data_IF_399086419475
#
_entry.id   IF_399086419475
#
_cell.length_a   1.000
_cell.length_b   1.000
_cell.length_c   1.000
_cell.angle_alpha   90.00
_cell.angle_beta   90.00
_cell.angle_gamma   90.00
#
_symmetry.space_group_name_H-M   'P 1'
#
loop_
_entity.id
_entity.type
_entity.pdbx_description
1 polymer ?
#
# COMPACT_ATOMS: atom_id res chain seq x y z
N UNK A 1 -56.23 62.84 24.67
CA UNK A 1 -56.32 61.34 24.65
C UNK A 1 -56.79 60.92 23.25
N UNK A 2 -55.99 60.17 22.34
CA UNK A 2 -56.85 59.66 21.35
C UNK A 2 -55.72 58.53 20.59
N UNK A 3 -55.83 57.69 20.73
CA UNK A 3 -54.54 56.80 19.76
C UNK A 3 -54.62 56.68 18.05
N UNK A 4 -53.24 56.72 17.67
CA UNK A 4 -53.31 56.35 16.38
C UNK A 4 -51.84 55.32 15.94
N UNK A 5 -52.36 54.10 15.87
CA UNK A 5 -51.31 53.00 15.90
C UNK A 5 -50.36 53.36 14.12
N UNK A 6 -49.16 53.22 14.62
CA UNK A 6 -48.37 52.69 13.36
C UNK A 6 -47.53 52.01 13.67
N UNK A 7 -47.34 50.91 12.87
CA UNK A 7 -46.84 49.34 12.40
C UNK A 7 -45.45 49.48 12.29
N UNK A 8 -44.45 49.04 12.88
CA UNK A 8 -43.15 49.02 12.90
C UNK A 8 -42.70 47.88 12.54
N UNK A 9 -42.22 47.26 10.98
CA UNK A 9 -41.85 45.92 10.95
C UNK A 9 -40.78 45.58 11.04
N UNK A 10 -40.58 44.25 11.99
CA UNK A 10 -39.61 43.74 12.32
C UNK A 10 -38.67 42.76 11.02
N UNK A 11 -37.84 43.58 10.60
CA UNK A 11 -36.78 42.97 9.93
C UNK A 11 -35.44 42.21 11.12
N UNK A 12 -36.01 40.39 11.09
CA UNK A 12 -34.64 39.88 11.42
C UNK A 12 -33.62 39.79 10.95
N UNK A 13 -32.23 39.91 11.19
CA UNK A 13 -30.82 39.78 10.72
C UNK A 13 -30.99 38.32 10.78
N UNK A 14 -30.87 37.44 10.13
CA UNK A 14 -30.67 36.24 10.81
C UNK A 14 -29.01 36.26 10.15
N UNK A 15 -27.96 36.50 11.25
CA UNK A 15 -26.16 35.75 11.23
C UNK A 15 -26.60 34.55 10.83
N UNK A 16 -25.70 33.80 9.27
CA UNK A 16 -25.47 32.91 9.02
C UNK A 16 -24.30 32.73 9.37
N UNK A 17 -24.20 31.65 10.39
CA UNK A 17 -22.46 31.10 10.84
C UNK A 17 -22.34 30.60 9.87
N UNK A 18 -21.16 30.88 8.81
CA UNK A 18 -20.37 30.31 8.37
C UNK A 18 -19.51 29.42 8.77
N UNK A 19 -20.18 27.88 8.68
CA UNK A 19 -19.01 26.69 9.36
C UNK A 19 -17.80 26.84 8.69
N UNK A 20 -16.75 27.38 8.94
CA UNK A 20 -15.03 27.87 8.11
C UNK A 20 -14.85 26.24 8.02
N UNK A 21 -14.53 25.81 7.07
CA UNK A 21 -13.57 24.65 6.83
C UNK A 21 -12.44 24.93 7.78
N UNK A 22 -12.27 23.83 8.61
CA UNK A 22 -10.68 23.65 9.87
C UNK A 22 -9.73 24.09 8.97
N UNK A 23 -9.21 25.20 9.30
CA UNK A 23 -7.48 25.55 8.91
C UNK A 23 -6.96 24.16 9.30
N UNK A 24 -6.03 24.38 8.26
CA UNK A 24 -4.93 22.77 7.99
C UNK A 24 -4.42 22.26 9.54
N UNK A 25 -5.01 21.26 9.51
CA UNK A 25 -4.40 20.15 10.70
C UNK A 25 -3.21 19.36 10.32
N UNK A 26 -2.09 19.61 9.92
CA UNK A 26 -0.81 18.85 9.72
C UNK A 26 -1.16 17.40 10.37
N UNK A 27 -0.49 16.55 9.61
CA UNK A 27 -0.77 14.94 10.12
C UNK A 27 -0.74 14.74 11.29
N UNK A 28 -0.92 14.39 12.13
CA UNK A 28 -0.13 14.00 13.56
C UNK A 28 1.28 13.29 13.36
N UNK A 29 2.19 13.12 14.17
CA UNK A 29 3.22 12.82 14.39
C UNK A 29 2.85 11.15 14.83
N UNK A 30 3.40 9.79 13.72
CA UNK A 30 2.99 8.75 14.22
C UNK A 30 3.02 8.47 15.35
N UNK A 31 2.29 7.43 15.54
CA UNK A 31 1.97 6.91 16.91
C UNK A 31 2.72 6.73 17.47
N UNK A 32 3.45 6.58 18.53
CA UNK A 32 4.87 6.08 19.23
C UNK A 32 4.30 4.67 20.42
N UNK A 33 3.17 4.91 21.01
CA UNK A 33 2.92 4.07 22.06
C UNK A 33 1.75 3.08 21.57
N UNK A 34 1.80 2.02 22.42
CA UNK A 34 0.67 0.81 21.97
C UNK A 34 -1.07 1.47 22.17
N UNK A 35 -0.67 2.13 23.29
CA UNK A 35 -1.91 2.84 23.70
C UNK A 35 -2.44 3.55 22.81
N UNK A 36 -1.56 5.02 22.36
CA UNK A 36 -1.88 5.79 21.21
C UNK A 36 -1.90 4.99 19.89
N UNK A 37 -1.48 4.23 19.33
CA UNK A 37 -1.85 3.55 18.46
C UNK A 37 -3.29 3.14 18.22
N UNK A 38 -3.44 1.76 19.50
CA UNK A 38 -4.77 1.66 19.76
C UNK A 38 -6.36 2.64 20.02
N UNK A 39 -6.03 3.89 20.45
CA UNK A 39 -6.55 4.83 20.24
C UNK A 39 -7.37 5.51 18.96
N UNK A 40 -6.02 5.61 18.06
CA UNK A 40 -6.16 6.33 17.06
C UNK A 40 -6.77 5.02 16.02
N UNK A 41 -6.56 3.89 16.04
CA UNK A 41 -7.15 2.85 15.55
C UNK A 41 -8.64 3.17 15.37
N UNK A 42 -9.48 2.59 16.78
CA UNK A 42 -10.67 3.18 17.09
C UNK A 42 -11.16 4.13 17.02
N UNK A 43 -10.57 5.43 16.97
CA UNK A 43 -11.20 7.14 16.42
C UNK A 43 -11.60 6.91 14.61
N UNK A 44 -10.42 5.52 14.03
CA UNK A 44 -11.14 5.73 12.64
C UNK A 44 -12.51 5.12 12.51
N UNK A 45 -13.19 4.81 13.44
CA UNK A 45 -14.10 4.15 13.32
C UNK A 45 -15.50 5.04 12.52
N UNK A 46 -15.16 6.22 13.39
CA UNK A 46 -15.88 8.02 12.83
C UNK A 46 -15.42 8.26 11.84
N UNK A 47 -13.94 8.22 11.02
CA UNK A 47 -13.64 8.84 10.20
C UNK A 47 -14.35 9.31 9.31
N UNK A 48 -14.46 10.28 8.77
CA UNK A 48 -15.36 10.75 7.21
C UNK A 48 -14.27 10.70 6.42
N UNK A 49 -14.56 8.84 4.93
CA UNK A 49 -13.58 8.69 4.18
C UNK A 49 -13.21 10.78 3.30
N UNK A 50 -11.90 10.05 2.76
CA UNK A 50 -11.56 11.26 1.69
C UNK A 50 -12.25 11.12 0.55
N UNK A 51 -12.73 9.89 0.13
CA UNK A 51 -13.53 9.73 -1.17
C UNK A 51 -14.54 9.21 -0.21
N UNK A 52 -15.64 9.97 -1.39
CA UNK A 52 -17.45 9.64 -0.56
C UNK A 52 -17.43 8.26 -0.50
N UNK A 53 -17.84 7.59 0.92
CA UNK A 53 -18.17 6.14 0.54
C UNK A 53 -19.34 6.54 1.10
N UNK A 54 -20.64 5.96 0.46
CA UNK A 54 -22.23 6.01 0.72
C UNK A 54 -21.89 4.86 2.17
N UNK A 55 -23.47 5.09 2.69
CA UNK A 55 -23.67 3.81 3.43
C UNK A 55 -24.48 3.02 3.05
N UNK A 56 -24.35 1.79 3.82
CA UNK A 56 -24.54 0.11 2.97
C UNK A 56 -25.81 0.57 2.46
N UNK A 57 -26.21 0.14 1.61
CA UNK A 57 -27.97 -0.11 0.92
C UNK A 57 -28.91 -1.35 1.46
N UNK A 58 -30.11 -1.24 1.88
CA UNK A 58 -30.64 -2.24 2.04
C UNK A 58 -30.80 -4.03 1.84
N UNK A 59 -30.87 -3.41 0.43
CA UNK A 59 -29.79 -4.85 -0.70
C UNK A 59 -28.57 -5.33 -0.08
N UNK A 60 -27.89 -4.49 0.32
CA UNK A 60 -26.44 -5.40 0.38
C UNK A 60 -26.27 -5.45 2.08
N UNK A 61 -27.33 -4.82 2.90
CA UNK A 61 -27.01 -5.22 4.20
C UNK A 61 -27.59 -6.50 4.04
N UNK A 62 -28.96 -7.06 2.85
CA UNK A 62 -30.16 -7.91 3.40
C UNK A 62 -28.67 -9.36 2.74
N UNK A 63 -27.89 -8.93 1.13
CA UNK A 63 -27.29 -10.42 0.74
C UNK A 63 -26.18 -10.78 1.95
N UNK A 64 -26.51 -11.03 3.08
CA UNK A 64 -25.50 -11.13 3.66
C UNK A 64 -23.57 -10.98 3.59
N UNK A 65 -23.83 -9.95 2.25
CA UNK A 65 -22.05 -9.79 2.11
C UNK A 65 -21.72 -8.68 2.72
N UNK A 66 -21.29 -9.03 4.02
CA UNK A 66 -20.03 -8.16 4.79
C UNK A 66 -18.84 -8.10 3.60
N UNK A 67 -19.47 -6.50 2.90
CA UNK A 67 -18.03 -6.10 2.14
C UNK A 67 -17.38 -5.14 3.01
N UNK A 68 -16.55 -5.32 3.42
CA UNK A 68 -15.20 -4.54 4.21
C UNK A 68 -15.00 -2.98 3.47
N UNK A 69 -14.93 -2.15 3.84
CA UNK A 69 -14.97 -0.94 3.34
C UNK A 69 -13.73 -0.77 2.59
N UNK A 70 -12.59 -1.48 2.80
CA UNK A 70 -11.68 -1.52 1.61
C UNK A 70 -11.73 -2.28 0.30
N UNK A 71 -13.33 -3.02 0.47
CA UNK A 71 -13.05 -3.71 -1.05
C UNK A 71 -14.51 -2.81 -1.44
N UNK A 72 -15.34 -2.08 -0.97
CA UNK A 72 -16.41 -1.29 -1.31
C UNK A 72 -15.59 -0.18 -2.03
N UNK A 73 -15.19 0.46 -1.27
CA UNK A 73 -14.51 1.71 -2.15
C UNK A 73 -13.68 1.63 -3.53
N UNK A 74 -13.05 0.01 -3.44
CA UNK A 74 -12.56 0.21 -4.59
C UNK A 74 -13.66 -0.46 -5.96
N UNK A 75 -14.82 -1.30 -5.41
CA UNK A 75 -15.79 -1.35 -6.31
C UNK A 75 -16.37 -0.47 -6.95
N UNK A 76 -16.33 1.25 -5.70
CA UNK A 76 -16.92 2.65 -5.94
C UNK A 76 -16.57 2.80 -7.36
N UNK A 77 -14.86 3.08 -6.80
CA UNK A 77 -13.97 4.33 -7.67
C UNK A 77 -13.23 3.36 -9.02
N UNK A 78 -12.86 2.09 -8.98
CA UNK A 78 -11.99 1.49 -9.25
C UNK A 78 -12.55 0.51 -10.54
N UNK A 79 -11.69 0.75 -11.76
CA UNK A 79 -12.18 -0.74 -12.98
C UNK A 79 -12.34 -1.94 -12.17
N UNK A 80 -13.25 -2.76 -12.57
CA UNK A 80 -13.06 -3.95 -12.22
C UNK A 80 -11.84 -5.09 -12.66
N UNK A 81 -11.45 -4.86 -13.67
CA UNK A 81 -9.95 -5.33 -14.77
C UNK A 81 -9.11 -4.65 -13.82
N UNK A 82 -8.94 -3.71 -12.86
CA UNK A 82 -7.75 -3.20 -12.02
C UNK A 82 -8.14 -4.12 -10.50
N UNK A 83 -9.23 -4.60 -10.33
CA UNK A 83 -8.99 -5.55 -9.08
C UNK A 83 -8.64 -7.21 -9.20
N UNK A 84 -7.52 -7.78 -8.80
CA UNK A 84 -7.12 -9.01 -8.82
C UNK A 84 -8.28 -9.35 -8.40
N UNK A 85 -8.70 -11.02 -8.92
CA UNK A 85 -9.62 -11.83 -8.55
C UNK A 85 -9.57 -13.16 -7.26
N UNK A 86 -8.07 -12.03 -6.04
CA UNK A 86 -7.80 -12.24 -4.44
C UNK A 86 -8.69 -11.11 -3.72
N UNK A 87 -9.10 -10.64 -4.47
CA UNK A 87 -10.16 -9.61 -3.76
C UNK A 87 -11.45 -10.34 -3.49
N UNK A 88 -11.71 -10.97 -4.08
CA UNK A 88 -12.73 -12.34 -4.15
C UNK A 88 -12.44 -13.16 -3.66
N UNK A 89 -12.27 -13.52 -2.67
CA UNK A 89 -12.58 -14.77 -0.84
C UNK A 89 -11.90 -16.15 -1.88
N UNK A 90 -10.68 -16.38 -1.42
CA UNK A 90 -10.46 -17.82 -1.58
C UNK A 90 -11.30 -18.50 -0.72
N UNK A 91 -11.30 -20.02 -1.02
CA UNK A 91 -12.00 -20.38 0.53
C UNK A 91 -11.61 -20.42 1.81
N UNK A 92 -12.23 -20.22 2.50
CA UNK A 92 -12.21 -20.09 4.22
C UNK A 92 -11.38 -21.39 4.21
N UNK A 93 -9.96 -21.58 3.97
CA UNK A 93 -9.56 -22.65 4.60
C UNK A 93 -9.99 -23.20 6.22
N UNK A 94 -10.27 -24.24 6.41
CA UNK A 94 -10.56 -24.99 7.50
C UNK A 94 -9.75 -24.68 8.72
N UNK A 95 -10.07 -24.42 9.53
CA UNK A 95 -9.12 -23.73 10.96
C UNK A 95 -8.90 -25.42 11.38
N UNK A 96 -7.16 -25.66 11.42
CA UNK A 96 -7.00 -26.52 11.80
C UNK A 96 -7.23 -26.99 13.33
N UNK A 97 -7.83 -27.60 13.49
CA UNK A 97 -8.48 -27.78 14.65
C UNK A 97 -6.96 -29.40 15.37
N UNK A 98 -6.78 -28.75 16.32
CA UNK A 98 -5.59 -29.43 17.96
C UNK A 98 -4.30 -29.06 17.64
N UNK A 99 -3.43 -28.86 18.59
CA UNK A 99 -2.18 -27.94 18.99
C UNK A 99 -1.35 -28.73 18.12
N UNK A 100 -1.54 -30.22 17.77
CA UNK A 100 -0.08 -30.95 16.61
C UNK A 100 -0.80 -30.35 15.81
N UNK A 101 -1.73 -30.58 14.92
CA UNK A 101 -2.13 -29.73 13.62
C UNK A 101 -2.26 -28.18 13.38
N UNK A 102 -1.88 -27.70 14.19
CA UNK A 102 -1.76 -26.06 14.46
C UNK A 102 0.38 -25.88 14.58
N UNK A 103 0.53 -26.64 15.62
CA UNK A 103 2.04 -26.14 15.56
C UNK A 103 2.70 -27.09 14.35
N UNK A 104 2.02 -27.92 13.25
CA UNK A 104 2.95 -28.80 12.01
C UNK A 104 2.51 -27.07 11.20
N UNK A 105 1.62 -26.78 11.36
CA UNK A 105 1.28 -25.23 10.22
C UNK A 105 2.40 -24.63 10.25
N UNK A 106 2.50 -24.18 11.90
CA UNK A 106 4.14 -23.15 12.02
C UNK A 106 4.83 -23.46 11.60
N UNK A 107 5.39 -25.08 11.42
CA UNK A 107 6.36 -25.81 11.38
C UNK A 107 6.84 -25.14 9.57
N UNK A 108 6.25 -25.34 8.97
CA UNK A 108 6.20 -25.06 7.44
C UNK A 108 6.04 -23.91 6.81
N UNK A 109 7.42 -23.79 6.31
CA UNK A 109 7.12 -22.25 5.09
C UNK A 109 6.26 -20.63 5.81
N UNK A 110 6.83 -19.66 5.26
CA UNK A 110 5.64 -18.44 5.43
C UNK A 110 3.89 -18.92 5.72
N UNK A 111 3.58 -19.37 7.06
CA UNK A 111 1.73 -19.30 7.15
C UNK A 111 1.16 -18.08 7.29
N UNK A 112 -0.39 -18.62 7.33
CA UNK A 112 -0.67 -17.33 7.69
C UNK A 112 -1.02 -15.92 8.44
N UNK A 113 -0.12 -16.67 9.57
CA UNK A 113 0.14 -15.94 11.03
C UNK A 113 1.42 -15.11 10.73
N UNK A 114 2.47 -15.66 10.08
CA UNK A 114 3.43 -15.25 9.74
C UNK A 114 3.59 -13.88 8.96
N UNK A 115 2.91 -14.43 7.53
CA UNK A 115 1.96 -13.02 6.90
C UNK A 115 1.43 -12.10 7.32
N UNK A 116 0.95 -12.29 7.80
CA UNK A 116 0.14 -11.60 9.05
C UNK A 116 0.65 -10.29 9.76
N UNK A 117 1.83 -11.06 10.81
CA UNK A 117 2.79 -10.44 11.60
C UNK A 117 3.47 -9.27 10.21
N UNK A 118 4.33 -10.02 8.92
CA UNK A 118 4.89 -9.01 8.05
C UNK A 118 3.75 -8.28 7.58
N UNK A 119 2.16 -7.91 7.43
CA UNK A 119 1.27 -7.06 7.19
C UNK A 119 1.46 -6.07 8.63
N UNK A 120 1.43 -6.52 9.69
CA UNK A 120 1.72 -5.52 10.51
C UNK A 120 2.78 -4.71 10.71
N UNK A 121 3.44 -5.36 10.73
CA UNK A 121 4.95 -4.43 10.27
C UNK A 121 4.94 -3.63 9.35
N UNK A 122 4.51 -3.78 8.39
CA UNK A 122 4.40 -2.94 7.27
C UNK A 122 3.39 -2.26 7.60
N UNK A 123 2.24 -2.19 8.23
CA UNK A 123 1.27 -1.02 8.45
C UNK A 123 1.62 -0.11 9.27
N UNK A 124 2.39 -0.92 10.55
CA UNK A 124 3.31 0.34 11.59
C UNK A 124 4.30 1.06 11.27
N UNK A 125 5.06 0.43 10.25
CA UNK A 125 6.30 1.37 9.57
C UNK A 125 5.23 2.33 8.87
N UNK A 126 4.31 2.00 7.79
CA UNK A 126 3.76 3.48 7.00
C UNK A 126 3.13 3.92 8.14
N UNK A 127 2.26 3.41 9.51
CA UNK A 127 1.45 4.46 10.06
C UNK A 127 0.38 4.05 9.87
N UNK A 128 -0.35 3.35 8.64
CA UNK A 128 -1.73 2.68 8.47
C UNK A 128 -2.25 1.98 9.56
N UNK A 129 -3.20 2.95 10.33
CA UNK A 129 -4.36 2.55 11.37
C UNK A 129 -5.46 1.73 11.04
N UNK A 130 -5.52 1.54 9.74
CA UNK A 130 -6.84 0.71 8.87
C UNK A 130 -6.30 -0.13 9.26
N UNK A 131 -4.91 -0.70 8.57
CA UNK A 131 -4.24 -2.27 8.01
C UNK A 131 -4.07 -2.40 9.74
N UNK A 132 -3.41 -1.82 10.41
CA UNK A 132 -3.30 -2.41 11.83
C UNK A 132 -4.72 -2.91 12.53
N UNK A 133 -5.55 -1.87 12.55
CA UNK A 133 -6.37 -2.84 13.14
C UNK A 133 -7.03 -3.91 12.48
N UNK A 134 -6.83 -4.02 11.31
CA UNK A 134 -7.12 -5.31 10.42
C UNK A 134 -6.59 -6.27 10.81
N UNK A 135 -5.05 -6.32 11.26
CA UNK A 135 -3.83 -7.20 11.66
C UNK A 135 -4.19 -7.50 12.72
N UNK A 136 -4.69 -6.69 13.86
CA UNK A 136 -4.66 -7.11 15.12
C UNK A 136 -5.30 -7.95 15.29
N UNK A 137 -6.63 -7.61 14.87
CA UNK A 137 -7.78 -9.01 14.95
C UNK A 137 -7.73 -10.26 14.25
N UNK A 138 -6.60 -10.09 12.68
CA UNK A 138 -6.53 -11.34 12.64
C UNK A 138 -5.25 -12.39 13.32
N UNK A 139 -4.17 -11.31 14.01
CA UNK A 139 -3.52 -11.77 14.78
C UNK A 139 -4.20 -12.98 15.85
N UNK A 140 -5.08 -11.63 16.87
CA UNK A 140 -5.75 -12.69 17.86
C UNK A 140 -6.81 -13.77 17.26
N UNK A 141 -7.23 -13.67 16.01
CA UNK A 141 -7.62 -15.14 15.58
C UNK A 141 -7.04 -15.87 15.37
N UNK A 142 -5.60 -16.06 15.51
CA UNK A 142 -4.54 -16.78 14.96
C UNK A 142 -3.96 -17.06 16.19
N UNK A 143 -4.75 -16.73 17.67
CA UNK A 143 -4.14 -17.28 18.85
C UNK A 143 -3.47 -16.15 19.48
N UNK A 144 -2.96 -15.18 18.89
CA UNK A 144 -2.04 -14.30 19.81
C UNK A 144 -2.78 -13.49 20.55
N UNK A 145 -1.75 -13.46 21.78
CA UNK A 145 -2.44 -12.31 22.86
C UNK A 145 -1.96 -11.01 22.70
N UNK A 146 -2.78 -9.79 23.24
CA UNK A 146 -2.27 -8.19 23.03
C UNK A 146 -0.99 -8.15 23.55
N UNK A 147 -0.65 -9.09 24.13
CA UNK A 147 0.94 -8.82 24.53
C UNK A 147 1.88 -9.44 23.49
N UNK A 148 1.36 -10.39 22.95
CA UNK A 148 2.38 -11.37 22.22
C UNK A 148 2.65 -10.20 20.71
N UNK A 149 1.14 -9.81 20.50
CA UNK A 149 1.18 -8.99 19.53
C UNK A 149 1.84 -7.20 19.68
N UNK A 150 1.74 -6.82 20.72
CA UNK A 150 2.53 -5.60 21.29
C UNK A 150 3.89 -6.01 20.93
N UNK A 151 4.23 -7.19 21.53
CA UNK A 151 5.92 -7.52 21.41
C UNK A 151 6.51 -7.05 19.52
N UNK A 152 5.75 -7.21 18.86
CA UNK A 152 6.18 -6.63 17.53
C UNK A 152 6.29 -5.70 17.05
N UNK A 153 5.70 -4.29 18.30
CA UNK A 153 6.45 -3.27 18.04
C UNK A 153 7.87 -2.60 18.81
N UNK A 154 8.01 -3.77 19.65
CA UNK A 154 9.23 -3.39 20.58
C UNK A 154 10.61 -4.68 20.95
N UNK A 155 9.94 -5.95 21.09
CA UNK A 155 10.58 -6.85 21.36
C UNK A 155 11.00 -8.37 20.35
N UNK A 156 11.18 -7.72 19.43
CA UNK A 156 11.43 -8.72 18.37
C UNK A 156 12.63 -10.17 18.53
N UNK A 157 13.49 -9.71 20.01
CA UNK A 157 14.20 -10.68 20.63
C UNK A 157 13.07 -11.98 21.17
N UNK A 158 12.19 -12.31 21.30
CA UNK A 158 11.04 -12.93 21.82
C UNK A 158 10.42 -14.16 20.41
N UNK A 159 10.96 -13.76 19.40
CA UNK A 159 10.51 -14.34 18.13
C UNK A 159 11.61 -15.27 17.53
N UNK A 160 11.70 -16.12 16.93
CA UNK A 160 12.33 -17.28 16.34
C UNK A 160 13.12 -16.36 15.12
N UNK A 161 14.84 -16.37 15.21
CA UNK A 161 16.02 -16.08 13.89
C UNK A 161 14.98 -15.76 12.78
N UNK A 162 14.84 -16.55 12.27
CA UNK A 162 13.85 -17.04 11.03
C UNK A 162 12.80 -14.98 11.15
N UNK A 163 11.83 -15.28 12.01
CA UNK A 163 11.23 -14.13 12.17
C UNK A 163 11.72 -12.71 12.04
N UNK A 164 13.04 -12.84 12.96
CA UNK A 164 13.44 -11.52 12.95
C UNK A 164 14.36 -10.57 11.67
N UNK A 165 14.93 -11.83 11.13
CA UNK A 165 15.56 -11.55 9.79
C UNK A 165 14.35 -11.19 8.97
N UNK A 166 13.26 -12.15 8.78
CA UNK A 166 12.36 -11.53 8.31
C UNK A 166 11.68 -10.17 8.87
N UNK A 167 11.29 -9.91 9.88
CA UNK A 167 10.71 -8.88 10.12
C UNK A 167 11.80 -6.95 10.12
N UNK A 168 12.96 -7.65 10.00
CA UNK A 168 14.38 -6.33 9.79
C UNK A 168 14.11 -6.45 8.40
N UNK A 169 14.21 -7.08 7.33
CA UNK A 169 14.12 -6.98 5.68
C UNK A 169 12.91 -6.19 5.91
N UNK A 170 11.58 -6.36 6.15
CA UNK A 170 10.17 -6.37 5.82
C UNK A 170 9.99 -4.49 5.61
N UNK A 171 10.74 -4.60 7.41
CA UNK A 171 10.96 -2.73 8.11
C UNK A 171 12.27 -2.15 7.28
N UNK A 172 13.09 -2.56 6.61
CA UNK A 172 14.00 -1.84 5.79
C UNK A 172 13.03 -1.56 4.25
N UNK A 173 13.04 -2.24 3.76
CA UNK A 173 11.64 -2.80 2.56
C UNK A 173 10.60 -1.73 2.41
N UNK A 174 10.10 -1.70 3.68
CA UNK A 174 8.92 -0.92 3.27
C UNK A 174 9.48 0.91 3.78
N UNK A 175 10.81 0.90 4.60
CA UNK A 175 10.90 2.51 5.03
C UNK A 175 12.01 2.86 4.00
N UNK A 176 12.74 2.12 3.50
CA UNK A 176 13.83 2.55 2.89
C UNK A 176 14.13 1.56 1.41
N UNK A 177 13.31 1.41 0.74
CA UNK A 177 13.48 0.39 -0.58
C UNK A 177 14.71 0.66 -0.86
N UNK A 178 14.80 1.53 -1.29
CA UNK A 178 16.41 2.58 -2.09
C UNK A 178 17.48 2.18 -1.11
N UNK A 179 17.37 1.53 -0.03
CA UNK A 179 18.94 1.00 0.81
C UNK A 179 18.55 -0.12 1.30
N UNK A 180 17.21 -1.52 0.37
CA UNK A 180 17.72 -2.68 0.52
C UNK A 180 18.73 -3.03 0.11
N UNK A 181 19.56 -4.11 0.86
CA UNK A 181 20.85 -3.85 -0.21
C UNK A 181 20.89 -5.64 0.22
N UNK A 182 22.36 -6.14 -0.04
CA UNK A 182 23.07 -7.41 0.24
C UNK A 182 23.10 -7.93 1.68
N UNK A 183 22.93 -6.53 2.49
CA UNK A 183 22.40 -7.28 4.36
C UNK A 183 21.55 -7.66 4.72
N UNK A 184 20.26 -7.47 4.01
CA UNK A 184 18.62 -8.25 3.96
C UNK A 184 18.76 -8.98 3.40
N UNK A 185 19.75 -9.35 2.04
CA UNK A 185 19.24 -10.36 1.00
C UNK A 185 19.96 -11.42 1.93
N UNK A 186 21.32 -11.49 2.41
CA UNK A 186 22.37 -12.53 3.01
C UNK A 186 21.63 -12.59 4.34
N UNK A 187 20.89 -12.06 5.23
CA UNK A 187 19.96 -12.34 6.48
C UNK A 187 19.03 -13.22 6.32
N UNK A 188 18.07 -13.10 5.11
CA UNK A 188 16.84 -13.54 4.62
C UNK A 188 17.41 -15.11 4.32
N UNK A 189 18.39 -15.38 3.32
CA UNK A 189 18.96 -16.37 2.99
C UNK A 189 19.78 -17.30 3.84
N UNK A 190 19.86 -16.93 4.72
CA UNK A 190 20.18 -17.46 6.54
C UNK A 190 18.88 -18.66 6.59
N UNK A 191 17.57 -18.14 6.03
CA UNK A 191 16.97 -18.82 7.00
C UNK A 191 15.48 -19.45 5.64
N UNK A 192 15.42 -18.71 4.30
CA UNK A 192 14.24 -18.77 3.35
C UNK A 192 15.31 -19.60 2.34
N UNK A 193 14.56 -19.96 2.09
CA UNK A 193 14.95 -20.96 0.69
C UNK A 193 14.31 -19.71 -0.32
N UNK A 194 14.83 -19.84 -1.67
CA UNK A 194 15.04 -18.35 -2.74
C UNK A 194 13.48 -18.17 -2.92
N UNK A 195 12.11 -19.64 -3.55
CA UNK A 195 10.93 -19.44 -3.41
C UNK A 195 10.40 -18.94 -2.19
N UNK A 196 10.63 -19.12 -1.04
CA UNK A 196 10.33 -18.76 -0.05
C UNK A 196 10.58 -16.66 -0.23
N UNK A 197 11.40 -16.86 -0.01
CA UNK A 197 11.84 -14.73 -0.65
C UNK A 197 11.44 -14.77 -1.59
N UNK A 198 11.04 -14.57 -2.13
CA UNK A 198 9.97 -14.30 -3.05
C UNK A 198 8.67 -14.22 -3.16
N UNK A 199 8.04 -15.34 -2.45
CA UNK A 199 7.09 -15.07 -1.49
C UNK A 199 6.94 -13.95 -0.77
N UNK A 200 7.80 -13.99 0.66
CA UNK A 200 8.05 -12.88 1.40
C UNK A 200 8.04 -11.42 0.69
N UNK A 201 8.96 -11.29 -0.31
CA UNK A 201 9.65 -10.00 -0.96
C UNK A 201 7.85 -9.65 -1.35
N UNK A 202 7.19 -10.49 -2.62
CA UNK A 202 5.98 -10.22 -3.52
C UNK A 202 4.58 -10.15 -2.36
N UNK A 203 4.72 -11.04 -1.32
CA UNK A 203 3.63 -10.67 0.06
C UNK A 203 4.19 -9.28 0.96
N UNK A 204 5.14 -8.90 1.31
CA UNK A 204 6.27 -7.04 1.82
C UNK A 204 5.31 -6.28 0.49
N UNK A 205 5.56 -6.25 -0.82
CA UNK A 205 5.23 -5.52 -1.56
C UNK A 205 3.55 -5.00 -1.95
N UNK A 206 2.70 -6.49 -1.74
CA UNK A 206 1.60 -6.03 -1.84
C UNK A 206 1.14 -5.48 -0.56
N UNK A 207 1.51 -5.59 0.84
CA UNK A 207 1.03 -5.03 1.99
C UNK A 207 1.19 -3.19 1.14
N UNK A 208 2.79 -2.84 1.03
CA UNK A 208 2.73 -1.42 0.92
C UNK A 208 2.20 -1.07 0.08
N UNK A 209 1.13 -1.96 -1.42
CA UNK A 209 0.29 -1.18 -1.94
C UNK A 209 -1.13 -0.83 -1.19
N UNK A 210 -1.24 -1.94 -0.47
CA UNK A 210 -2.95 -1.80 0.52
C UNK A 210 -2.76 -0.32 1.46
N UNK A 211 -1.30 -0.42 2.46
CA UNK A 211 -1.23 0.26 3.22
C UNK A 211 -1.93 2.17 1.99
N UNK A 212 -0.71 2.24 0.70
CA UNK A 212 -1.10 3.80 0.60
C UNK A 212 -2.60 3.94 -0.18
N UNK A 213 -3.42 2.81 -0.40
CA UNK A 213 -4.78 2.75 -0.65
C UNK A 213 -5.34 3.14 0.59
N UNK A 214 -5.21 2.29 1.67
CA UNK A 214 -6.37 2.47 2.80
C UNK A 214 -6.15 3.79 3.39
N UNK A 215 -4.52 3.80 3.59
CA UNK A 215 -4.39 5.13 4.38
C UNK A 215 -4.87 6.51 3.87
N UNK A 216 -4.60 6.55 2.08
CA UNK A 216 -4.13 7.80 1.26
C UNK A 216 -5.77 8.19 1.14
N UNK A 217 -6.52 7.02 0.91
CA UNK A 217 -8.17 7.35 0.55
C UNK A 217 -9.32 7.70 2.21
N UNK A 218 -8.53 7.60 3.18
CA UNK A 218 -9.19 7.74 4.58
C UNK A 218 -10.55 6.95 4.74
N UNK A 219 -10.19 5.46 4.26
CA UNK A 219 -11.26 4.20 4.49
C UNK A 219 -11.67 4.71 6.31
N UNK A 220 -12.65 4.53 6.89
CA UNK A 220 -12.91 4.24 8.15
C UNK A 220 -12.71 2.94 8.76
N UNK A 221 -12.28 2.69 9.90
CA UNK A 221 -12.76 1.33 9.74
C UNK A 221 -13.23 0.78 10.38
N UNK A 222 -13.74 -0.36 9.76
CA UNK A 222 -14.89 -1.45 9.16
C UNK A 222 -15.45 -1.83 10.93
N UNK A 223 -16.44 -1.17 11.11
CA UNK A 223 -17.29 -1.67 12.60
C UNK A 223 -17.84 -3.04 13.22
N UNK A 224 -17.84 -3.74 11.49
CA UNK A 224 -17.93 -5.24 12.33
C UNK A 224 -16.65 -5.94 11.09
N UNK A 225 -15.80 -6.74 11.27
CA UNK A 225 -14.78 -7.45 10.64
C UNK A 225 -15.87 -9.23 10.03
N UNK A 226 -16.87 -8.64 9.50
CA UNK A 226 -17.36 -10.84 9.07
C UNK A 226 -17.88 -10.94 10.25
N UNK A 227 -18.24 -10.48 11.28
CA UNK A 227 -19.10 -10.96 12.38
C UNK A 227 -20.03 -9.91 13.15
N UNK A 228 -21.06 -10.61 13.49
CA UNK A 228 -22.23 -9.08 14.26
C UNK A 228 -21.58 -8.30 14.94
N UNK A 229 -20.97 -8.87 15.90
CA UNK A 229 -20.46 -8.30 16.81
C UNK A 229 -19.66 -6.67 16.56
N UNK A 230 -19.75 -5.75 17.65
CA UNK A 230 -18.35 -4.50 16.91
C UNK A 230 -17.15 -5.02 17.55
N UNK A 231 -16.23 -4.98 16.38
CA UNK A 231 -14.78 -5.35 17.07
C UNK A 231 -14.38 -4.47 18.13
N UNK A 232 -14.02 -4.68 19.34
CA UNK A 232 -12.98 -3.70 20.10
C UNK A 232 -11.38 -4.21 19.81
N UNK A 233 -11.09 -2.70 19.17
CA UNK A 233 -9.79 -3.08 18.97
C UNK A 233 -8.42 -2.03 20.07
N UNK A 234 -8.97 -1.27 20.94
CA UNK A 234 -8.56 -0.51 21.95
C UNK A 234 -8.35 -1.86 23.16
N UNK A 235 -7.79 -2.97 22.96
CA UNK A 235 -7.95 -4.11 24.22
C UNK A 235 -6.51 -3.31 24.60
N UNK A 236 -6.32 -3.04 26.18
CA UNK A 236 -4.70 -3.00 26.69
C UNK A 236 -3.99 -3.90 27.12
N UNK A 237 -3.18 -3.45 27.09
CA UNK A 237 -1.62 -4.70 27.14
C UNK A 237 -0.80 -4.21 28.30
N UNK A 238 -0.49 -4.97 28.91
CA UNK A 238 0.52 -4.69 30.17
C UNK A 238 1.63 -3.60 30.47
N UNK A 239 1.77 -3.30 31.77
CA UNK A 239 2.63 -2.24 31.70
C UNK A 239 4.14 -2.45 30.86
N UNK A 240 4.47 -3.47 30.86
CA UNK A 240 5.67 -3.91 29.95
C UNK A 240 5.38 -3.40 28.57
N UNK A 241 4.46 -3.41 27.70
CA UNK A 241 3.83 -2.58 26.72
C UNK A 241 4.02 -1.63 26.38
N UNK A 242 2.78 -0.88 27.09
CA UNK A 242 2.42 0.23 27.41
C UNK A 242 3.07 1.46 27.06
N UNK A 243 4.02 1.57 27.62
CA UNK A 243 5.06 2.37 28.07
C UNK A 243 6.34 2.86 27.15
N UNK A 244 6.42 1.94 26.53
CA UNK A 244 7.55 1.64 25.23
C UNK A 244 7.45 2.35 23.90
N UNK A 245 8.56 3.34 23.86
CA UNK A 245 8.06 3.59 22.58
C UNK A 245 8.43 2.35 21.18
N UNK A 246 7.67 2.36 20.28
CA UNK A 246 7.79 1.50 19.31
C UNK A 246 9.14 1.50 18.61
N UNK A 247 9.65 0.73 17.98
CA UNK A 247 10.97 0.54 17.31
C UNK A 247 10.22 0.64 15.52
N UNK A 248 9.32 0.43 15.62
CA UNK A 248 8.42 0.05 14.47
C UNK A 248 7.93 1.01 13.55
N UNK A 249 7.34 1.88 13.74
CA UNK A 249 7.05 3.53 13.47
C UNK A 249 8.05 4.08 12.87
N UNK A 250 7.39 4.65 12.19
CA UNK A 250 8.37 5.77 11.65
C UNK A 250 9.01 7.23 11.93
N UNK A 251 9.34 6.67 13.15
CA UNK A 251 10.24 7.50 14.01
C UNK A 251 11.55 8.17 13.27
N UNK A 252 12.39 7.19 12.74
CA UNK A 252 13.57 7.31 12.17
C UNK A 252 13.43 7.50 10.81
N UNK A 253 12.20 7.50 10.33
CA UNK A 253 12.22 8.35 9.00
C UNK A 253 13.15 9.22 8.33
N UNK A 254 13.70 9.26 7.44
CA UNK A 254 14.92 10.27 6.30
C UNK A 254 14.01 10.13 5.05
N UNK A 255 14.17 11.88 4.43
CA UNK A 255 13.38 11.66 2.97
C UNK A 255 14.49 11.06 2.12
N UNK A 256 13.57 10.82 0.97
CA UNK A 256 14.61 10.48 0.05
C UNK A 256 15.42 11.02 -0.33
N UNK A 257 16.53 10.51 -1.19
CA UNK A 257 17.84 11.69 -1.80
C UNK A 257 17.39 12.03 -2.67
N UNK A 258 17.56 13.14 -3.28
CA UNK A 258 17.29 14.16 -4.36
C UNK A 258 17.51 12.92 -5.69
N UNK A 259 17.41 13.13 -6.56
CA UNK A 259 17.37 12.18 -8.09
C UNK A 259 18.53 12.50 -8.61
N UNK A 260 18.90 11.45 -8.87
CA UNK A 260 20.23 11.22 -9.64
C UNK A 260 20.45 11.83 -11.24
N UNK A 261 21.35 12.60 -11.48
CA UNK A 261 21.89 13.32 -12.54
C UNK A 261 21.54 11.91 -13.87
N UNK A 262 21.45 12.59 -14.99
CA UNK A 262 21.02 11.54 -16.27
C UNK A 262 22.10 10.28 -16.39
N UNK A 263 23.27 10.74 -16.30
CA UNK A 263 24.34 9.50 -16.78
C UNK A 263 24.22 8.74 -15.59
N UNK A 264 24.21 9.33 -14.31
CA UNK A 264 23.80 8.29 -13.26
C UNK A 264 22.48 7.23 -13.34
N UNK A 265 21.29 7.76 -13.99
CA UNK A 265 20.15 6.91 -14.32
C UNK A 265 20.66 6.15 -14.98
N UNK A 266 21.51 6.63 -16.83
CA UNK A 266 21.36 5.61 -17.72
C UNK A 266 22.68 4.47 -17.10
N UNK A 267 23.31 4.90 -16.55
CA UNK A 267 24.45 3.99 -16.13
C UNK A 267 23.62 2.79 -15.11
N UNK A 268 23.05 3.12 -14.12
CA UNK A 268 21.58 2.47 -13.11
C UNK A 268 21.40 1.66 -14.12
N UNK A 269 20.80 2.21 -15.31
CA UNK A 269 19.43 1.21 -16.29
C UNK A 269 20.55 0.12 -16.98
N UNK A 270 21.77 0.15 -17.48
CA UNK A 270 22.64 -0.73 -17.94
C UNK A 270 23.10 -1.58 -16.77
N UNK A 271 22.78 -0.99 -15.88
CA UNK A 271 23.49 -2.05 -14.91
C UNK A 271 22.36 -2.75 -14.35
N UNK A 272 21.47 -2.56 -14.51
CA UNK A 272 19.68 -3.02 -14.58
C UNK A 272 19.98 -4.26 -15.73
N UNK A 273 20.09 -3.81 -16.90
CA UNK A 273 19.72 -5.18 -17.99
C UNK A 273 20.90 -6.07 -17.69
N UNK A 274 22.62 -6.36 -16.81
CA UNK A 274 23.36 -6.93 -17.13
C UNK A 274 23.15 -7.77 -15.27
N UNK A 275 22.28 -7.30 -14.71
CA UNK A 275 22.64 -7.93 -13.10
C UNK A 275 21.70 -9.20 -12.97
N UNK A 276 22.45 -9.64 -12.24
CA UNK A 276 21.85 -11.43 -11.52
C UNK A 276 21.21 -11.31 -10.85
N UNK A 277 19.90 -11.92 -10.61
CA UNK A 277 18.83 -12.10 -9.69
C UNK A 277 19.41 -12.14 -8.09
N UNK A 278 19.29 -11.23 -7.29
CA UNK A 278 19.20 -12.18 -6.10
C UNK A 278 19.22 -13.62 -5.70
N UNK A 279 18.19 -13.91 -6.42
CA UNK A 279 17.60 -15.50 -6.04
C UNK A 279 17.60 -16.11 -7.07
N UNK A 280 17.57 -17.79 -7.32
CA UNK A 280 17.21 -18.49 -7.96
C UNK A 280 15.79 -18.31 -8.71
N UNK A 281 15.16 -17.96 -9.88
CA UNK A 281 14.08 -17.38 -10.29
C UNK A 281 13.88 -19.01 -11.10
N UNK A 282 12.06 -19.44 -10.60
CA UNK A 282 11.69 -20.26 -11.31
C UNK A 282 12.39 -20.16 -12.63
N UNK A 283 11.99 -21.83 -13.93
CA UNK A 283 12.55 -21.59 -15.16
C UNK A 283 11.93 -20.99 -15.89
N UNK A 284 12.42 -20.40 -17.17
CA UNK A 284 11.31 -19.86 -18.56
C UNK A 284 10.67 -20.87 -18.65
N UNK A 285 10.82 -22.30 -18.71
CA UNK A 285 9.25 -22.88 -19.12
C UNK A 285 8.33 -22.59 -18.22
N UNK A 286 8.68 -22.89 -17.16
CA UNK A 286 7.02 -22.46 -16.42
C UNK A 286 6.92 -21.07 -16.26
N UNK A 287 7.50 -20.37 -16.55
CA UNK A 287 6.70 -19.38 -16.51
C UNK A 287 5.76 -19.26 -18.02
N UNK A 288 6.64 -19.76 -18.95
CA UNK A 288 5.92 -19.80 -20.70
C UNK A 288 4.92 -20.51 -20.35
N UNK A 289 4.96 -21.69 -19.56
CA UNK A 289 3.16 -22.56 -19.54
C UNK A 289 2.57 -21.97 -18.19
N UNK A 290 2.78 -21.02 -17.81
CA UNK A 290 1.73 -20.69 -16.28
C UNK A 290 1.20 -19.35 -17.75
N UNK A 291 2.12 -18.40 -18.23
CA UNK A 291 1.44 -17.47 -19.29
C UNK A 291 0.95 -17.61 -19.54
N UNK A 292 0.94 -18.86 -20.72
CA UNK A 292 0.24 -19.56 -22.12
C UNK A 292 -1.40 -19.60 -21.36
N UNK A 293 -1.75 -19.74 -20.18
CA UNK A 293 -3.06 -19.88 -20.03
C UNK A 293 -3.92 -18.43 -20.19
N UNK A 294 -3.65 -17.40 -20.22
CA UNK A 294 -4.02 -16.28 -20.56
C UNK A 294 -3.54 -15.36 -21.84
N UNK A 295 -2.24 -15.24 -22.16
CA UNK A 295 -1.35 -14.86 -23.84
C UNK A 295 -0.38 -15.62 -24.17
N UNK A 296 -1.36 -17.24 -24.67
CA UNK A 296 -0.38 -17.74 -25.59
C UNK A 296 0.95 -17.34 -26.56
N UNK A 297 1.81 -17.78 -26.70
CA UNK A 297 3.04 -17.58 -27.32
C UNK A 297 4.10 -16.27 -27.05
N UNK A 298 3.05 -15.32 -25.87
CA UNK A 298 4.06 -14.53 -25.43
C UNK A 298 5.05 -14.78 -24.52
N UNK A 299 6.62 -13.99 -24.57
CA UNK A 299 7.52 -14.26 -24.17
C UNK A 299 7.78 -13.64 -22.62
N UNK A 300 7.63 -14.26 -21.34
CA UNK A 300 7.13 -13.96 -19.94
C UNK A 300 8.12 -12.71 -19.69
N UNK A 301 8.26 -11.39 -19.35
CA UNK A 301 8.83 -10.34 -18.60
C UNK A 301 9.32 -11.32 -17.37
N UNK A 302 10.99 -10.74 -16.89
CA UNK A 302 11.59 -11.56 -15.85
C UNK A 302 10.93 -11.35 -14.59
N UNK A 303 9.90 -10.41 -14.56
CA UNK A 303 9.55 -10.16 -13.43
C UNK A 303 8.08 -11.24 -13.13
N UNK A 304 7.24 -11.51 -14.14
CA UNK A 304 6.88 -12.67 -14.37
C UNK A 304 7.24 -14.21 -13.96
N UNK A 305 8.28 -14.27 -14.62
CA UNK A 305 8.71 -15.44 -14.28
C UNK A 305 9.62 -15.51 -13.21
N UNK A 306 9.58 -14.39 -12.44
CA UNK A 306 10.49 -14.80 -10.97
C UNK A 306 9.05 -14.86 -9.88
N UNK A 307 7.98 -14.68 -10.31
CA UNK A 307 6.58 -15.21 -9.46
C UNK A 307 5.97 -15.84 -10.00
N UNK A 308 6.46 -16.97 -10.98
CA UNK A 308 5.64 -17.99 -12.02
C UNK A 308 4.74 -18.99 -10.93
N UNK A 309 5.89 -19.11 -9.95
CA UNK A 309 5.72 -20.77 -8.84
C UNK A 309 4.12 -19.75 -7.84
N UNK A 310 4.16 -18.26 -7.91
CA UNK A 310 3.20 -18.00 -6.93
C UNK A 310 1.82 -18.25 -7.40
N UNK A 311 0.98 -18.47 -6.42
CA UNK A 311 -0.60 -18.26 -6.91
C UNK A 311 -1.63 -17.39 -7.35
N UNK A 312 -0.49 -16.59 -7.27
CA UNK A 312 -1.09 -14.81 -7.72
C UNK A 312 -0.71 -14.68 -9.23
N UNK A 313 0.37 -15.42 -9.82
CA UNK A 313 1.12 -15.09 -10.85
C UNK A 313 0.43 -14.35 -12.07
N UNK A 314 -0.94 -15.43 -12.10
CA UNK A 314 -1.42 -14.93 -13.62
C UNK A 314 -2.82 -13.94 -13.25
N UNK A 315 -3.32 -13.56 -12.10
CA UNK A 315 -3.70 -12.49 -11.36
C UNK A 315 -3.31 -11.56 -11.63
N UNK A 316 -1.55 -11.38 -11.42
CA UNK A 316 -1.22 -9.99 -11.11
C UNK A 316 -0.54 -9.86 -12.75
N UNK A 317 -0.14 -10.79 -13.33
CA UNK A 317 -0.43 -10.65 -14.99
C UNK A 317 -1.37 -9.54 -15.41
N UNK A 318 -2.77 -10.27 -15.21
CA UNK A 318 -3.86 -9.48 -15.59
C UNK A 318 -4.05 -7.98 -15.02
N UNK A 319 -4.25 -7.92 -14.17
CA UNK A 319 -4.05 -6.49 -13.07
C UNK A 319 -2.86 -5.82 -14.09
N UNK A 320 -1.61 -6.29 -14.05
CA UNK A 320 -0.81 -4.91 -14.72
C UNK A 320 -1.12 -4.82 -16.04
N UNK A 321 -1.39 -5.79 -16.90
CA UNK A 321 -1.95 -5.48 -18.17
C UNK A 321 -3.09 -4.37 -18.08
N UNK A 322 -4.45 -4.93 -17.17
CA UNK A 322 -5.73 -3.46 -17.31
C UNK A 322 -5.23 -2.35 -16.59
N UNK A 323 -3.96 -2.22 -15.57
CA UNK A 323 -3.72 -1.14 -15.60
C UNK A 323 -2.97 -0.06 -16.38
N UNK A 324 -2.10 -0.34 -17.34
CA UNK A 324 -1.85 -0.07 -18.45
C UNK A 324 -2.71 0.17 -19.75
N UNK A 325 -3.52 -0.11 -19.72
CA UNK A 325 -4.94 -0.31 -20.51
C UNK A 325 -5.85 0.73 -20.42
N UNK A 326 -6.67 0.03 -19.10
CA UNK A 326 -8.22 0.80 -19.06
C UNK A 326 -7.53 1.89 -17.41
N UNK A 327 -9.00 2.21 -17.81
CA UNK A 327 -8.97 3.64 -16.68
C UNK A 327 -9.30 4.64 -17.04
N UNK A 328 -10.34 5.46 -16.63
CA UNK A 328 -9.87 7.21 -16.95
C UNK A 328 -8.93 8.20 -16.56
N UNK A 329 -7.86 7.93 -16.07
CA UNK A 329 -6.73 8.61 -16.13
C UNK A 329 -6.05 8.21 -17.50
N UNK A 330 -5.33 9.31 -17.62
CA UNK A 330 -4.91 9.37 -19.16
C UNK A 330 -3.42 8.80 -18.85
N UNK A 331 -3.11 8.03 -20.09
CA UNK A 331 -2.51 6.79 -20.47
C UNK A 331 -1.06 7.32 -19.75
N UNK A 332 -0.42 8.77 -20.58
CA UNK A 332 0.74 9.51 -20.26
C UNK A 332 0.94 9.55 -18.48
N UNK A 333 -0.23 10.18 -17.86
CA UNK A 333 -0.03 10.34 -16.69
C UNK A 333 -0.18 8.87 -15.93
N UNK A 334 -0.77 8.06 -16.36
CA UNK A 334 -0.65 6.58 -15.77
C UNK A 334 1.09 6.21 -15.88
N UNK A 335 1.57 6.31 -17.02
CA UNK A 335 3.12 6.01 -17.13
C UNK A 335 4.25 6.96 -16.25
N UNK A 336 3.88 8.01 -16.16
CA UNK A 336 4.65 8.98 -15.39
C UNK A 336 4.55 8.91 -14.16
N UNK A 337 3.19 8.31 -13.31
CA UNK A 337 3.23 8.10 -11.82
C UNK A 337 4.13 6.55 -11.80
N UNK A 338 4.06 5.26 -12.67
CA UNK A 338 5.21 4.90 -12.45
C UNK A 338 6.67 5.23 -12.51
N UNK A 339 6.61 5.85 -13.60
CA UNK A 339 8.30 6.55 -13.57
C UNK A 339 8.91 7.37 -12.54
N UNK A 340 7.82 8.14 -11.50
CA UNK A 340 8.03 8.91 -10.57
C UNK A 340 8.16 8.15 -9.32
N UNK A 341 7.65 6.90 -8.88
CA UNK A 341 7.14 5.70 -7.82
C UNK A 341 8.43 5.04 -8.29
N UNK A 342 9.12 4.52 -9.12
CA UNK A 342 10.19 3.90 -9.35
C UNK A 342 11.42 4.80 -9.31
N UNK A 343 11.74 6.10 -9.66
CA UNK A 343 13.00 6.75 -9.50
C UNK A 343 13.04 7.10 -8.15
N UNK A 344 12.12 7.24 -7.15
CA UNK A 344 11.79 7.63 -6.19
C UNK A 344 12.11 6.57 -5.05
N UNK A 345 11.79 5.31 -5.48
CA UNK A 345 12.64 3.90 -5.14
C UNK A 345 14.00 3.47 -5.36
N UNK A 346 14.25 3.95 -6.11
CA UNK A 346 15.73 3.82 -7.03
C UNK A 346 15.68 2.06 -7.74
N UNK A 347 14.26 1.98 -8.16
CA UNK A 347 13.80 0.79 -9.06
C UNK A 347 14.23 0.46 -10.19
N UNK A 348 15.03 0.44 -10.66
CA UNK A 348 15.85 0.82 -11.96
C UNK A 348 15.13 -0.04 -12.89
N UNK A 349 14.81 -1.38 -12.77
CA UNK A 349 13.53 -2.51 -13.18
C UNK A 349 12.50 -1.77 -13.52
N UNK A 350 11.95 -1.53 -12.72
CA UNK A 350 10.29 -0.75 -13.08
C UNK A 350 10.57 0.90 -13.14
N UNK A 351 11.82 2.00 -13.40
CA UNK A 351 12.40 3.05 -14.55
C UNK A 351 12.22 2.46 -15.42
N UNK A 352 13.04 1.30 -16.15
CA UNK A 352 13.08 1.13 -17.45
C UNK A 352 11.91 0.70 -18.11
N UNK A 353 11.44 0.03 -17.48
CA UNK A 353 9.63 -0.48 -17.93
C UNK A 353 8.53 1.10 -18.52
N UNK A 354 8.86 1.98 -17.39
CA UNK A 354 8.23 3.18 -17.29
C UNK A 354 8.62 4.38 -18.40
N UNK A 355 10.31 4.08 -18.35
CA UNK A 355 10.63 5.35 -19.40
C UNK A 355 10.39 4.13 -21.19
N UNK A 356 10.55 2.85 -20.72
CA UNK A 356 10.43 2.11 -22.47
C UNK A 356 8.51 3.07 -22.72
N UNK A 357 7.60 2.78 -22.04
CA UNK A 357 6.61 3.23 -21.95
C UNK A 357 6.22 4.55 -21.98
N UNK A 358 6.71 5.21 -21.97
CA UNK A 358 6.57 6.75 -22.33
C UNK A 358 7.03 7.19 -23.74
N UNK A 359 8.20 6.35 -23.83
CA UNK A 359 8.50 6.73 -25.40
C UNK A 359 7.73 5.83 -26.34
N UNK A 360 7.39 5.16 -26.11
CA UNK A 360 6.27 4.60 -27.05
C UNK A 360 4.87 5.29 -26.94
N UNK A 361 4.91 6.36 -26.19
CA UNK A 361 3.81 6.82 -26.50
C UNK A 361 4.19 8.80 -26.97
N UNK A 362 5.55 8.34 -27.40
CA UNK A 362 6.05 9.39 -28.58
C UNK A 362 6.60 10.19 -28.02
N UNK A 363 6.90 10.67 -26.45
CA UNK A 363 7.60 11.36 -25.70
C UNK A 363 8.55 10.96 -25.84
N UNK A 364 9.91 12.58 -25.21
CA UNK A 364 11.05 12.26 -25.30
C UNK A 364 12.07 11.24 -24.02
N UNK A 365 12.74 10.58 -24.00
CA UNK A 365 13.61 10.36 -22.76
C UNK A 365 14.34 10.92 -21.90
N UNK A 366 14.47 12.61 -22.82
CA UNK A 366 14.93 13.44 -22.04
C UNK A 366 14.20 14.44 -21.33
N UNK A 367 12.91 14.46 -21.60
CA UNK A 367 11.84 14.96 -20.74
C UNK A 367 11.88 14.34 -19.48
N UNK A 368 12.54 13.23 -18.93
CA UNK A 368 12.57 12.45 -17.43
C UNK A 368 13.95 12.35 -16.55
N UNK A 369 14.75 13.63 -17.38
CA UNK A 369 15.93 13.67 -16.77
C UNK A 369 16.53 14.19 -15.36
N UNK A 370 15.38 15.46 -14.92
CA UNK A 370 15.44 15.46 -13.57
C UNK A 370 13.78 15.64 -12.69
N UNK A 371 13.23 15.73 -11.91
CA UNK A 371 11.88 15.57 -11.60
C UNK A 371 11.58 17.32 -11.66
N UNK A 372 12.38 18.37 -11.68
CA UNK A 372 11.69 19.74 -11.94
C UNK A 372 11.85 20.21 -13.56
N UNK A 373 12.63 19.69 -14.45
CA UNK A 373 12.16 19.54 -15.42
C UNK A 373 11.32 19.08 -15.92
N UNK A 374 10.98 17.57 -15.47
CA UNK A 374 9.62 16.94 -15.91
C UNK A 374 8.42 17.76 -15.09
N UNK A 375 8.59 17.99 -13.84
CA UNK A 375 7.46 19.25 -13.21
C UNK A 375 6.80 20.21 -14.47
N UNK A 376 7.52 21.25 -14.93
CA UNK A 376 7.86 22.15 -15.59
C UNK A 376 6.79 22.09 -16.83
N UNK A 377 7.20 20.99 -17.63
CA UNK A 377 7.10 20.30 -18.59
C UNK A 377 5.13 19.58 -19.00
N UNK A 378 4.62 19.05 -17.99
CA UNK A 378 3.54 18.93 -17.53
C UNK A 378 2.35 19.59 -17.06
N UNK A 379 1.20 19.28 -17.39
CA UNK A 379 0.37 20.55 -17.18
C UNK A 379 -0.21 20.48 -15.34
N UNK A 380 -0.59 21.52 -15.33
CA UNK A 380 -0.49 22.03 -13.51
C UNK A 380 -1.09 21.26 -12.84
N UNK A 381 -2.42 20.43 -13.44
CA UNK A 381 -2.88 19.26 -12.94
C UNK A 381 -2.22 18.08 -12.69
N UNK A 382 -1.37 17.74 -13.88
CA UNK A 382 -0.58 16.62 -13.32
C UNK A 382 0.53 16.72 -12.86
N UNK A 383 1.15 18.05 -12.79
CA UNK A 383 2.87 18.31 -11.96
C UNK A 383 1.89 18.20 -10.15
N UNK A 384 -0.19 18.75 -9.78
CA UNK A 384 -0.33 18.45 -8.66
C UNK A 384 -0.08 16.67 -8.30
N UNK A 385 -0.82 15.78 -9.52
CA UNK A 385 -0.69 14.71 -9.08
C UNK A 385 0.73 13.96 -8.93
N UNK A 386 1.89 14.87 -9.62
CA UNK A 386 3.10 14.21 -9.41
C UNK A 386 3.95 14.27 -7.86
N UNK A 387 3.60 15.58 -7.43
CA UNK A 387 4.08 15.86 -5.96
C UNK A 387 3.04 14.78 -5.30
N UNK A 388 2.09 14.27 -5.22
CA UNK A 388 1.08 13.94 -4.37
C UNK A 388 1.85 12.54 -4.66
N UNK A 389 2.41 11.79 -5.75
CA UNK A 389 2.90 10.49 -6.30
C UNK A 389 4.36 10.61 -5.19
N UNK A 390 4.90 11.40 -5.28
CA UNK A 390 6.18 11.42 -4.53
C UNK A 390 5.84 10.95 -3.18
N UNK A 391 4.85 11.87 -2.61
CA UNK A 391 5.02 11.67 -1.07
C UNK A 391 4.43 10.75 -0.92
N UNK A 392 3.28 10.27 -1.56
CA UNK A 392 2.56 8.92 -1.05
C UNK A 392 3.88 7.91 -1.16
N UNK A 393 4.17 7.84 -2.11
CA UNK A 393 5.73 7.18 -2.45
C UNK A 393 6.39 7.05 -1.23
N UNK A 394 7.36 8.02 -1.23
CA UNK A 394 8.22 8.23 0.13
C UNK A 394 7.94 8.63 1.46
N UNK A 395 6.67 8.87 1.99
CA UNK A 395 6.62 9.19 3.47
C UNK A 395 4.96 8.90 2.94
N UNK A 396 4.27 8.06 3.19
CA UNK A 396 2.67 7.27 3.15
C UNK A 396 2.26 8.07 4.18
N UNK A 397 2.84 7.92 5.41
CA UNK A 397 2.47 8.58 6.92
C UNK A 397 2.42 9.74 6.62
N UNK A 398 2.42 10.81 6.07
CA UNK A 398 2.17 12.07 5.76
C UNK A 398 0.95 12.80 5.06
N UNK A 399 0.41 11.44 4.55
CA UNK A 399 -1.16 11.86 3.52
C UNK A 399 -1.78 12.06 4.03
N UNK A 400 -2.29 13.60 4.11
CA UNK A 400 -3.93 14.17 4.58
C UNK A 400 -4.74 14.23 4.01
N UNK A 401 -5.91 15.05 4.60
CA UNK A 401 -7.32 15.11 3.92
C UNK A 401 -6.72 16.40 2.95
N UNK A 402 -5.46 17.19 3.41
CA UNK A 402 -5.55 18.49 2.09
C UNK A 402 -4.64 18.13 0.76
N UNK A 403 -4.25 16.92 0.80
CA UNK A 403 -3.75 16.04 -0.19
C UNK A 403 -4.37 15.64 -0.78
N UNK A 404 -5.98 15.49 -0.54
CA UNK A 404 -6.37 14.81 -1.15
C UNK A 404 -7.24 15.95 -1.75
N UNK A 405 -8.07 17.05 -1.10
CA UNK A 405 -8.43 17.99 -1.53
C UNK A 405 -8.06 18.59 -2.55
N UNK A 406 -6.49 18.68 -2.69
CA UNK A 406 -5.98 19.57 -3.95
C UNK A 406 -6.14 18.38 -5.06
N UNK A 407 -5.67 17.17 -5.11
CA UNK A 407 -6.40 16.51 -5.75
C UNK A 407 -7.45 16.67 -6.58
N UNK A 408 -8.63 16.53 -6.02
CA UNK A 408 -10.14 16.61 -5.89
C UNK A 408 -10.64 18.19 -6.54
N UNK A 409 -9.49 18.93 -6.53
CA UNK A 409 -9.75 20.18 -7.62
C UNK A 409 -9.06 20.63 -8.54
N UNK A 410 -8.58 19.34 -9.24
CA UNK A 410 -8.09 19.48 -10.91
C UNK A 410 -8.40 17.52 -11.17
N UNK A 411 -8.80 16.68 -10.10
CA UNK A 411 -9.15 15.26 -10.70
C UNK A 411 -10.73 15.06 -10.12
N UNK A 412 -11.59 14.45 -11.14
CA UNK A 412 -12.81 13.83 -10.51
C UNK A 412 -12.56 12.42 -9.43
N UNK A 413 -13.38 12.05 -8.64
CA UNK A 413 -13.50 10.97 -6.89
C UNK A 413 -12.83 9.77 -7.89
N UNK A 414 -13.05 9.32 -9.59
CA UNK A 414 -12.68 8.33 -10.19
C UNK A 414 -11.04 8.17 -10.26
N UNK A 415 -10.58 9.43 -10.52
CA UNK A 415 -9.14 9.59 -11.06
C UNK A 415 -8.43 10.14 -10.24
N UNK A 416 -8.79 10.18 -8.83
CA UNK A 416 -7.53 10.68 -7.45
C UNK A 416 -7.80 9.00 -7.31
N UNK A 417 -9.10 8.05 -7.05
CA UNK A 417 -8.60 6.78 -6.41
C UNK A 417 -7.71 6.31 -7.63
N UNK A 418 -8.04 6.36 -8.96
CA UNK A 418 -6.72 5.48 -9.94
C UNK A 418 -5.24 5.99 -9.47
N UNK A 419 -5.20 7.52 -9.31
CA UNK A 419 -3.91 7.73 -9.29
C UNK A 419 -3.17 7.48 -7.73
N UNK A 420 -4.13 7.06 -6.43
CA UNK A 420 -3.66 6.51 -5.48
C UNK A 420 -3.24 5.10 -5.64
N UNK A 421 -4.61 4.24 -6.47
CA UNK A 421 -4.13 2.62 -6.88
C UNK A 421 -3.01 3.05 -7.62
N UNK A 422 -2.80 2.97 -8.98
CA UNK A 422 -1.77 3.46 -9.73
C UNK A 422 -0.42 3.50 -8.94
N UNK A 423 -0.24 4.79 -7.92
CA UNK A 423 0.83 4.78 -6.93
C UNK A 423 1.19 3.35 -6.19
N UNK A 424 -0.18 3.35 -5.43
CA UNK A 424 0.34 1.82 -4.89
C UNK A 424 1.06 0.68 -5.14
N UNK A 425 0.30 0.34 -6.83
CA UNK A 425 0.65 -0.94 -7.51
C UNK A 425 2.13 -0.59 -7.95
N UNK A 426 2.66 0.76 -8.61
CA UNK A 426 4.02 1.19 -8.90
C UNK A 426 5.02 1.13 -7.55
N UNK A 427 4.53 1.33 -6.56
CA UNK A 427 5.26 1.31 -5.51
C UNK A 427 5.63 -0.43 -4.98
N UNK A 428 4.44 -1.17 -4.83
CA UNK A 428 4.78 -2.93 -4.77
C UNK A 428 5.55 -3.24 -6.02
N UNK A 429 5.23 -3.54 -7.18
CA UNK A 429 5.92 -3.17 -8.24
C UNK A 429 7.85 -3.03 -8.18
N UNK A 430 7.86 -1.86 -7.93
CA UNK A 430 9.26 -1.46 -7.40
C UNK A 430 9.89 -1.93 -6.11
N UNK A 431 9.38 -2.50 -5.06
CA UNK A 431 9.81 -2.99 -3.97
C UNK A 431 9.80 -4.78 -4.65
N UNK A 432 9.34 -5.23 -5.33
CA UNK A 432 9.25 -6.67 -6.03
C UNK A 432 10.66 -6.35 -6.71
N UNK A 433 10.46 -6.03 -7.82
CA UNK A 433 11.71 -6.25 -8.68
C UNK A 433 13.08 -5.85 -8.14
N UNK A 434 13.18 -4.59 -7.36
CA UNK A 434 14.25 -4.09 -7.09
C UNK A 434 15.32 -4.74 -5.60
N UNK A 435 14.03 -5.28 -4.57
CA UNK A 435 14.81 -6.47 -3.76
C UNK A 435 15.21 -7.51 -4.44
N UNK A 436 14.90 -8.38 -5.53
CA UNK A 436 14.63 -9.32 -6.02
C UNK A 436 16.35 -9.21 -6.92
N UNK A 437 16.53 -7.97 -7.49
CA UNK A 437 17.64 -7.23 -8.48
C UNK A 437 17.38 -7.92 -9.69
N UNK A 438 16.17 -8.08 -9.96
CA UNK A 438 15.64 -8.71 -11.78
C UNK A 438 16.24 -7.81 -12.75
N UNK A 439 16.89 -8.63 -13.80
CA UNK A 439 17.42 -8.26 -15.54
C UNK A 439 16.06 -7.42 -15.86
N UNK A 440 16.48 -6.75 -15.72
CA UNK A 440 15.62 -5.76 -17.19
C UNK A 440 15.78 -6.28 -18.48
N UNK A 441 14.81 -6.39 -18.90
CA UNK A 441 14.89 -6.78 -20.67
C UNK A 441 15.23 -5.53 -21.65
N UNK A 442 16.05 -6.54 -21.91
CA UNK A 442 16.86 -5.93 -23.46
C UNK A 442 16.00 -4.83 -24.12
#
# INVERSE_FOLDING_TARGET
MSFRMTWIASLLLLFTMSVGIAEDAAPAGPALTRPEMKQRIEALKTRTSRLPLPALTADELASGRRSVNNGRLRSIYLPESWQSSSSSRGPRGAVPTGIAATLNTLQQSPDYGFKTRLFWIVSRTNDCQYCLGHQELKLRRVGMTDDQIASLDVRWDLFPDAEQAAMQATRQLTMAPHRFGDAERTLLKKHFTDSEIIDIVQTVARYNATNRWTASTGIPQDQSFGGDEPSQLDTPTSAEFSRLPSRVAPVDYQPRPEWEAREAVDAALAIARHREPAVELPSMEIARQVLAADTPGAIPPVWFQAMANLPTSLASWKQRQALVRDGQTAPELRVLIEWVTARENRAWYAAGHAQARYVALGRKAADLDSYSQLESLVTPAQAEALRFVRRLTSAPHTIGDADIARLREQFTDHEVAEIIQLTSEANAFSRFTEALQLPLEN
#
